data_IF_002678731713
#
_entry.id   IF_002678731713
#
_cell.length_a   1.000
_cell.length_b   1.000
_cell.length_c   1.000
_cell.angle_alpha   90.00
_cell.angle_beta   90.00
_cell.angle_gamma   90.00
#
_symmetry.space_group_name_H-M   'P 1'
#
loop_
_entity.id
_entity.type
_entity.pdbx_description
1 polymer ?
#
# COMPACT_ATOMS: atom_id res chain seq x y z
N UNK A 1 9.20 2.04 28.30
CA UNK A 1 9.51 1.05 29.38
C UNK A 1 9.22 -0.22 29.16
N UNK A 2 10.15 -1.45 28.90
CA UNK A 2 9.93 -2.71 28.88
C UNK A 2 9.06 -3.34 30.01
N UNK A 3 8.08 -4.29 29.50
CA UNK A 3 7.71 -4.90 30.36
C UNK A 3 8.39 -6.39 30.90
N UNK A 4 7.63 -6.89 31.70
CA UNK A 4 8.02 -8.89 31.84
C UNK A 4 7.56 -9.47 31.13
N UNK A 5 6.88 -9.19 30.35
CA UNK A 5 6.05 -10.35 29.20
C UNK A 5 6.99 -9.64 27.87
N UNK A 6 7.30 -8.92 27.71
CA UNK A 6 8.17 -8.68 26.09
C UNK A 6 9.52 -8.93 26.61
N UNK A 7 10.34 -8.97 27.98
CA UNK A 7 11.49 -9.15 28.36
C UNK A 7 11.90 -10.92 28.01
N UNK A 8 10.14 -11.77 28.49
CA UNK A 8 10.07 -13.10 28.00
C UNK A 8 9.64 -13.83 26.73
N UNK A 9 10.47 -13.05 25.74
CA UNK A 9 10.17 -13.54 24.42
C UNK A 9 10.97 -14.27 23.69
N UNK A 10 11.08 -15.42 23.18
CA UNK A 10 11.90 -16.09 22.54
C UNK A 10 13.05 -15.27 21.69
N UNK A 11 13.82 -16.10 21.40
CA UNK A 11 15.43 -16.03 20.50
C UNK A 11 14.36 -15.84 19.21
N UNK A 12 14.51 -14.58 18.12
CA UNK A 12 15.91 -13.50 18.40
C UNK A 12 15.60 -12.46 19.17
N UNK A 13 16.39 -12.28 20.44
CA UNK A 13 16.30 -11.11 21.27
C UNK A 13 17.43 -9.98 21.13
N UNK A 14 16.97 -9.00 21.54
CA UNK A 14 18.27 -7.81 22.32
C UNK A 14 18.27 -8.29 23.09
N UNK A 15 17.83 -8.98 24.16
CA UNK A 15 17.81 -9.57 25.43
C UNK A 15 17.72 -7.83 26.44
N UNK A 16 16.33 -7.55 26.02
CA UNK A 16 16.09 -6.27 27.27
C UNK A 16 15.74 -6.73 28.63
N UNK A 17 15.75 -5.69 29.46
CA UNK A 17 15.37 -6.24 30.84
C UNK A 17 14.19 -5.87 31.38
N UNK A 18 13.12 -5.95 32.08
CA UNK A 18 12.03 -5.28 32.41
C UNK A 18 11.95 -3.76 33.13
N UNK A 19 11.73 -3.07 32.99
CA UNK A 19 11.91 -1.62 33.50
C UNK A 19 12.66 -0.97 32.76
N UNK A 20 13.35 -1.17 31.83
CA UNK A 20 14.53 -0.76 30.81
C UNK A 20 13.64 0.09 30.16
N UNK A 21 14.17 1.58 29.70
CA UNK A 21 13.69 2.28 29.04
C UNK A 21 14.46 2.54 27.95
N UNK A 22 13.32 2.97 26.53
CA UNK A 22 14.28 3.08 25.24
C UNK A 22 13.24 3.98 24.33
N UNK A 23 13.62 4.80 23.63
CA UNK A 23 12.77 5.51 22.71
C UNK A 23 12.37 4.53 21.75
N UNK A 24 10.84 4.92 21.28
CA UNK A 24 10.23 3.86 20.30
C UNK A 24 10.60 3.89 18.66
N UNK A 25 11.37 5.01 18.64
CA UNK A 25 11.95 5.28 16.89
C UNK A 25 13.34 4.26 17.02
N UNK A 26 14.70 4.49 18.35
CA UNK A 26 15.10 3.53 18.39
C UNK A 26 14.99 2.03 18.30
N UNK A 27 14.02 1.62 19.17
CA UNK A 27 13.35 0.37 18.89
C UNK A 27 12.72 -0.27 17.91
N UNK A 28 12.10 0.75 16.62
CA UNK A 28 11.86 0.76 15.50
C UNK A 28 13.02 0.26 14.18
N UNK A 29 14.23 0.40 14.49
CA UNK A 29 15.41 0.19 14.24
C UNK A 29 15.68 -1.06 14.57
N UNK A 30 15.97 -1.41 16.03
CA UNK A 30 16.05 -2.45 16.92
C UNK A 30 15.60 -3.90 15.88
N UNK A 31 14.33 -3.40 15.79
CA UNK A 31 12.91 -4.54 15.10
C UNK A 31 13.28 -4.90 14.24
N UNK A 32 13.21 -4.00 13.16
CA UNK A 32 13.66 -3.92 11.14
C UNK A 32 15.03 -4.48 11.19
N UNK A 33 16.14 -3.94 11.93
CA UNK A 33 17.63 -4.90 11.68
C UNK A 33 17.73 -5.91 11.78
N UNK A 34 16.99 -6.11 13.06
CA UNK A 34 17.91 -7.58 13.99
C UNK A 34 17.33 -8.74 13.88
N UNK A 35 15.75 -8.07 13.62
CA UNK A 35 14.53 -8.69 13.90
C UNK A 35 14.12 -9.36 15.20
N UNK A 36 14.70 -8.48 16.32
CA UNK A 36 14.07 -8.91 17.74
C UNK A 36 12.80 -8.98 18.33
N UNK A 37 12.24 -10.65 18.61
CA UNK A 37 10.98 -10.66 19.17
C UNK A 37 10.85 -9.71 20.56
N UNK A 38 11.65 -9.61 21.17
CA UNK A 38 11.21 -8.69 22.14
C UNK A 38 11.16 -7.51 22.22
N UNK A 39 11.45 -7.10 21.47
CA UNK A 39 11.51 -5.53 20.92
C UNK A 39 9.81 -5.18 20.06
N UNK A 40 10.03 -6.49 19.12
CA UNK A 40 8.51 -6.46 18.29
C UNK A 40 7.24 -6.19 19.66
N UNK A 41 7.71 -7.38 20.65
CA UNK A 41 6.38 -7.04 21.91
C UNK A 41 6.28 -6.16 22.25
N UNK A 42 7.20 -5.61 22.87
CA UNK A 42 7.45 -4.17 23.83
C UNK A 42 6.62 -3.16 22.77
N UNK A 43 6.58 -2.89 21.22
CA UNK A 43 6.28 -1.97 20.45
C UNK A 43 4.89 -2.54 20.35
N UNK A 44 4.18 -3.65 20.21
CA UNK A 44 2.96 -3.65 20.04
C UNK A 44 2.12 -3.83 21.37
N UNK A 45 2.48 -4.24 22.56
CA UNK A 45 2.14 -3.44 24.00
C UNK A 45 1.85 -1.81 23.71
N UNK A 46 2.83 -1.32 23.66
CA UNK A 46 3.09 0.28 23.63
C UNK A 46 2.22 1.00 23.20
N UNK A 47 2.13 0.76 21.44
CA UNK A 47 1.27 1.14 20.69
C UNK A 47 -0.44 0.30 21.23
N UNK A 48 -0.74 -0.63 21.89
CA UNK A 48 -1.89 -1.82 21.65
C UNK A 48 -2.65 -1.16 22.75
N UNK A 49 -1.35 -0.92 24.10
CA UNK A 49 -2.22 0.00 25.58
C UNK A 49 -4.09 0.96 25.41
N UNK A 50 -3.29 2.01 23.91
CA UNK A 50 -4.17 2.72 23.75
C UNK A 50 -5.75 2.33 23.18
N UNK A 51 -5.86 0.86 22.61
CA UNK A 51 -6.56 -0.08 22.13
C UNK A 51 -7.03 -0.63 23.07
N UNK A 52 -6.68 -1.55 24.31
CA UNK A 52 -6.84 -1.64 24.91
C UNK A 52 -7.26 -1.80 26.25
N UNK A 53 -7.71 -0.34 26.68
CA UNK A 53 -8.09 0.39 27.59
C UNK A 53 -7.14 -0.15 28.92
N UNK A 54 -6.15 0.03 28.98
CA UNK A 54 -4.89 -0.30 30.36
C UNK A 54 -4.55 0.72 30.15
N UNK A 55 -4.30 0.85 31.56
CA UNK A 55 -3.43 2.36 31.74
C UNK A 55 -2.08 2.47 31.79
N UNK A 56 -1.57 3.10 31.11
CA UNK A 56 -0.57 3.31 30.61
C UNK A 56 0.63 3.75 31.79
N UNK A 57 0.38 4.47 32.60
CA UNK A 57 1.12 4.65 33.91
C UNK A 57 1.68 3.47 34.67
N UNK A 58 1.19 1.80 34.57
CA UNK A 58 2.27 0.94 35.04
C UNK A 58 2.82 -0.16 34.18
N UNK A 59 3.48 0.07 33.57
CA UNK A 59 4.02 -0.76 32.32
C UNK A 59 4.94 -2.00 33.63
N UNK A 60 5.58 -1.54 34.60
CA UNK A 60 6.87 -2.18 35.21
C UNK A 60 5.96 -3.32 36.17
N UNK A 61 4.88 -3.09 36.53
CA UNK A 61 3.38 -4.22 37.14
C UNK A 61 2.28 -4.75 36.63
N UNK A 62 2.46 -4.80 35.24
CA UNK A 62 1.58 -5.01 34.23
C UNK A 62 2.01 -6.73 34.14
N UNK A 63 0.62 -7.30 34.58
CA UNK A 63 0.21 -8.25 34.52
C UNK A 63 0.67 -9.36 32.98
N UNK A 64 0.92 -10.37 32.43
CA UNK A 64 1.43 -10.73 31.68
C UNK A 64 0.01 -11.19 30.79
N UNK A 65 -1.07 -11.10 31.34
CA UNK A 65 -2.52 -11.21 30.98
C UNK A 65 -2.95 -9.69 30.03
N UNK A 66 -2.55 -9.05 31.09
CA UNK A 66 -3.16 -7.41 30.28
C UNK A 66 -2.07 -6.96 28.86
N UNK A 67 -0.58 -7.66 29.49
CA UNK A 67 0.17 -7.35 27.88
C UNK A 67 0.06 -8.09 27.05
N UNK A 68 -0.50 -9.05 26.76
CA UNK A 68 -1.58 -10.33 25.79
C UNK A 68 -2.54 -9.42 25.04
N UNK A 69 -3.26 -8.89 25.93
CA UNK A 69 -4.43 -7.78 25.47
C UNK A 69 -3.92 -6.64 24.67
N UNK A 70 -3.10 -6.41 25.05
CA UNK A 70 -2.56 -5.25 24.50
C UNK A 70 -1.83 -5.57 23.12
N UNK A 71 -1.07 -6.41 23.45
CA UNK A 71 -0.75 -7.65 21.91
C UNK A 71 -1.37 -7.99 20.81
N UNK A 72 -2.60 -8.34 21.51
CA UNK A 72 -4.08 -8.81 20.71
C UNK A 72 -4.59 -7.47 20.25
N UNK A 73 -4.74 -6.15 20.76
CA UNK A 73 -5.04 -5.02 20.25
C UNK A 73 -4.65 -4.34 19.22
N UNK A 74 -3.07 -4.54 18.94
CA UNK A 74 -1.92 -4.37 18.41
C UNK A 74 -1.83 -5.43 16.69
N UNK A 75 -2.64 -6.48 17.38
CA UNK A 75 -2.55 -7.37 16.09
C UNK A 75 -3.84 -7.30 15.20
N UNK A 76 -5.07 -6.85 15.92
CA UNK A 76 -6.43 -6.24 15.62
C UNK A 76 -6.14 -4.75 14.54
N UNK A 77 -5.26 -3.64 14.84
CA UNK A 77 -4.77 -3.02 14.20
C UNK A 77 -4.22 -3.27 12.98
N UNK A 78 -3.23 -4.55 12.91
CA UNK A 78 -2.62 -5.05 11.87
C UNK A 78 -3.39 -5.58 10.87
N UNK A 79 -4.41 -6.31 11.72
CA UNK A 79 -5.28 -6.90 10.71
C UNK A 79 -6.44 -5.77 9.75
N UNK A 80 -6.78 -4.76 10.83
CA UNK A 80 -7.63 -3.40 10.05
C UNK A 80 -6.86 -2.96 9.04
N UNK A 81 -5.70 -2.59 9.11
CA UNK A 81 -4.80 -2.42 7.84
C UNK A 81 -4.52 -3.43 6.74
N UNK A 82 -4.49 -4.23 6.96
CA UNK A 82 -4.50 -5.45 5.43
C UNK A 82 -5.65 -5.32 5.35
N UNK A 83 -7.01 -5.53 5.70
CA UNK A 83 -8.12 -5.32 5.39
C UNK A 83 -8.50 -4.13 4.80
N UNK A 84 -8.26 -2.90 5.19
CA UNK A 84 -8.04 -1.67 4.37
C UNK A 84 -7.22 -1.86 2.82
N UNK A 85 -6.25 -2.50 2.83
CA UNK A 85 -5.51 -2.46 2.11
C UNK A 85 -5.79 -3.56 0.81
N UNK A 86 -6.47 -4.58 0.95
CA UNK A 86 -7.36 -5.26 0.01
C UNK A 86 -6.77 -6.74 0.46
N UNK A 87 -6.56 -7.24 1.71
CA UNK A 87 -5.35 -7.91 2.08
C UNK A 87 -6.99 -9.30 2.67
N UNK A 88 -6.98 -10.04 1.62
CA UNK A 88 -8.62 -11.03 2.38
C UNK A 88 -7.81 -12.28 2.99
N UNK A 89 -6.99 -12.71 2.61
CA UNK A 89 -6.14 -14.21 2.84
C UNK A 89 -4.59 -13.72 3.96
N UNK A 90 -4.91 -12.69 4.84
CA UNK A 90 -4.03 -12.16 5.71
C UNK A 90 -4.64 -12.12 7.12
N UNK A 91 -4.20 -12.98 7.72
CA UNK A 91 -4.37 -12.87 9.27
C UNK A 91 -3.07 -12.59 10.15
N UNK A 92 -3.20 -11.70 10.95
CA UNK A 92 -1.71 -11.53 11.99
C UNK A 92 -2.18 -12.35 13.23
N UNK A 93 -1.63 -12.72 14.30
CA UNK A 93 -1.65 -13.07 15.58
C UNK A 93 -0.41 -12.06 16.36
N UNK A 94 1.00 -12.31 15.52
CA UNK A 94 1.77 -12.08 16.32
C UNK A 94 2.29 -11.27 15.89
N UNK A 95 2.90 -9.98 16.73
CA UNK A 95 3.36 -8.52 15.90
C UNK A 95 5.13 -9.25 15.74
N UNK A 96 5.60 -10.43 15.90
CA UNK A 96 6.79 -10.55 15.87
C UNK A 96 7.36 -11.45 14.39
N UNK A 97 5.82 -12.05 14.21
CA UNK A 97 6.10 -12.77 12.64
C UNK A 97 6.02 -14.55 13.57
N UNK A 98 6.04 -14.82 14.78
CA UNK A 98 6.05 -16.27 15.20
C UNK A 98 4.99 -16.93 14.74
N UNK A 99 5.09 -18.42 14.37
CA UNK A 99 3.97 -19.45 13.91
C UNK A 99 2.64 -18.91 15.58
N UNK A 100 1.47 -19.29 14.91
CA UNK A 100 0.76 -18.56 15.90
C UNK A 100 -0.78 -19.42 15.13
N UNK A 101 -1.61 -19.82 15.97
CA UNK A 101 -2.58 -20.10 15.68
C UNK A 101 -4.05 -20.08 16.46
N UNK A 102 -4.98 -19.30 16.05
CA UNK A 102 -5.99 -19.51 17.57
C UNK A 102 -7.51 -19.61 16.41
N UNK A 103 -8.69 -19.75 17.20
CA UNK A 103 -9.77 -19.76 16.87
C UNK A 103 -10.37 -19.64 15.27
N UNK A 104 -9.94 -18.53 15.12
CA UNK A 104 -10.11 -17.46 13.60
C UNK A 104 -9.19 -17.82 13.05
N UNK A 105 -8.57 -18.80 13.05
CA UNK A 105 -7.16 -19.52 11.86
C UNK A 105 -6.11 -19.18 11.97
N UNK A 106 -4.85 -19.50 10.97
CA UNK A 106 -3.65 -19.15 11.60
C UNK A 106 -2.80 -17.97 10.94
N UNK A 107 -1.45 -17.60 11.89
CA UNK A 107 -1.02 -16.20 11.21
C UNK A 107 -0.42 -16.54 9.93
N UNK A 108 -1.15 -16.09 8.87
CA UNK A 108 -0.70 -15.94 7.99
C UNK A 108 -0.93 -14.69 6.58
N UNK A 109 -0.13 -15.40 5.20
CA UNK A 109 -0.37 -13.89 4.36
C UNK A 109 0.11 -14.42 2.93
N UNK A 110 -0.24 -13.79 1.95
CA UNK A 110 0.01 -14.40 1.02
C UNK A 110 1.38 -13.54 -0.05
N UNK A 111 1.93 -13.91 -0.87
CA UNK A 111 2.54 -13.12 -1.51
C UNK A 111 1.94 -11.78 -2.17
N UNK A 112 1.38 -12.19 -3.01
CA UNK A 112 0.43 -10.74 -3.33
C UNK A 112 0.28 -9.57 -2.25
N UNK A 113 -0.56 -10.51 -1.47
CA UNK A 113 -1.09 -9.13 0.21
C UNK A 113 0.06 -8.30 0.75
N UNK A 114 1.59 -9.58 1.10
CA UNK A 114 2.45 -8.93 1.54
C UNK A 114 3.26 -7.85 0.55
N UNK A 115 2.81 -7.74 -1.00
CA UNK A 115 3.37 -7.12 -1.68
C UNK A 115 2.26 -5.59 -2.04
N UNK A 116 1.34 -6.16 -1.87
CA UNK A 116 0.17 -4.68 -1.18
C UNK A 116 0.69 -3.91 -0.17
N UNK A 117 0.67 -4.79 1.23
CA UNK A 117 1.19 -4.47 2.62
C UNK A 117 2.66 -3.41 2.10
N UNK A 118 3.56 -4.14 1.57
CA UNK A 118 4.91 -3.29 1.35
C UNK A 118 4.81 -2.35 0.48
N UNK A 119 3.89 -2.22 -0.92
CA UNK A 119 3.62 -1.04 -1.69
C UNK A 119 3.26 0.11 -0.81
N UNK A 120 2.40 -0.20 0.27
CA UNK A 120 1.59 0.79 1.13
C UNK A 120 2.74 1.52 2.35
N UNK A 121 3.50 0.70 2.63
CA UNK A 121 4.88 1.24 3.29
C UNK A 121 5.70 1.68 2.83
N UNK A 122 6.27 1.48 1.52
CA UNK A 122 7.70 2.09 1.29
C UNK A 122 7.30 3.35 0.67
N UNK A 123 5.63 4.33 0.43
CA UNK A 123 5.44 5.85 0.35
C UNK A 123 5.58 6.46 1.47
N UNK A 124 6.46 5.78 2.78
CA UNK A 124 6.83 6.56 4.18
C UNK A 124 7.90 6.86 3.53
N UNK A 125 8.70 7.72 4.50
CA UNK A 125 10.11 8.05 3.94
C UNK A 125 10.77 7.64 5.44
N UNK A 126 10.20 7.99 6.55
CA UNK A 126 10.70 7.22 7.61
C UNK A 126 11.00 5.77 7.70
N UNK A 127 9.97 4.73 7.00
CA UNK A 127 9.79 3.39 7.00
C UNK A 127 10.81 3.43 6.01
N UNK A 128 11.75 4.01 4.49
CA UNK A 128 12.46 3.09 4.20
C UNK A 128 13.74 3.93 4.33
N UNK A 129 13.81 4.82 5.47
CA UNK A 129 15.20 5.22 6.15
C UNK A 129 15.45 4.10 6.99
N UNK A 130 14.59 3.73 7.89
CA UNK A 130 14.81 2.78 8.62
C UNK A 130 15.17 1.22 8.06
N UNK A 131 14.50 1.04 6.80
CA UNK A 131 14.87 -0.60 6.20
C UNK A 131 15.70 -0.09 5.28
N UNK A 132 16.27 0.88 4.92
CA UNK A 132 18.20 0.69 3.90
C UNK A 132 18.82 1.73 5.39
N UNK A 133 18.44 1.53 6.86
CA UNK A 133 20.12 1.75 7.28
C UNK A 133 20.43 0.62 7.39
N UNK A 134 22.00 0.41 7.52
CA UNK A 134 22.64 -0.99 7.77
C UNK A 134 23.28 -1.05 8.88
N UNK A 135 23.66 0.08 9.62
CA UNK A 135 23.81 -0.03 11.04
C UNK A 135 23.32 1.16 11.91
N UNK A 136 22.80 0.95 13.22
CA UNK A 136 22.33 1.55 13.72
C UNK A 136 23.03 1.55 14.97
N UNK A 137 23.50 2.95 16.36
CA UNK A 137 23.70 2.68 17.60
C UNK A 137 23.18 3.88 18.17
N UNK A 138 22.07 3.43 19.69
CA UNK A 138 21.51 3.63 20.65
C UNK A 138 21.88 3.28 22.02
N UNK A 139 21.62 3.96 22.91
CA UNK A 139 21.37 3.84 24.66
C UNK A 139 20.00 3.99 25.10
N UNK A 140 20.13 3.01 26.05
CA UNK A 140 18.71 3.24 27.14
C UNK A 140 18.75 4.03 27.63
N UNK A 141 17.49 4.90 27.92
CA UNK A 141 17.18 6.61 28.18
C UNK A 141 18.63 6.63 29.20
N UNK A 142 18.29 5.90 30.53
CA UNK A 142 19.07 6.31 31.61
C UNK A 142 21.05 5.85 31.68
N UNK A 143 21.03 5.77 29.89
CA UNK A 143 22.59 5.75 29.73
C UNK A 143 23.24 4.17 30.14
N UNK A 144 22.80 3.17 30.70
CA UNK A 144 23.26 1.43 31.40
C UNK A 144 23.17 1.03 30.29
N UNK A 145 22.91 0.98 29.18
CA UNK A 145 23.11 0.19 28.09
C UNK A 145 23.28 1.17 26.72
N UNK A 146 24.62 0.54 26.10
CA UNK A 146 24.71 1.17 24.71
C UNK A 146 24.57 -0.08 23.69
N UNK A 147 23.40 -0.11 22.58
CA UNK A 147 22.93 -0.80 21.68
C UNK A 147 23.44 -0.61 20.31
N UNK A 148 24.02 -1.60 19.62
CA UNK A 148 24.47 -2.04 18.26
C UNK A 148 24.02 -2.65 17.56
N UNK A 149 23.34 -2.25 16.24
CA UNK A 149 22.40 -3.07 15.05
C UNK A 149 22.60 -3.42 14.01
N UNK A 150 22.51 -4.21 13.67
CA UNK A 150 23.12 -4.64 12.25
C UNK A 150 22.29 -5.22 11.33
N UNK A 151 21.70 -4.62 10.23
CA UNK A 151 20.79 -4.89 9.03
C UNK A 151 21.36 -5.94 8.73
N UNK A 152 20.29 -7.27 8.70
CA UNK A 152 20.43 -8.65 8.73
C UNK A 152 19.84 -8.88 6.91
N UNK A 153 19.52 -8.01 6.78
CA UNK A 153 19.22 -7.68 4.87
C UNK A 153 20.64 -7.86 4.26
N UNK A 154 21.04 -8.85 3.39
CA UNK A 154 22.07 -9.08 3.21
C UNK A 154 21.93 -8.36 1.52
N UNK A 155 20.41 -8.29 0.90
CA UNK A 155 20.17 -7.53 -0.85
C UNK A 155 20.84 -6.16 -0.79
N UNK A 156 20.75 -5.14 0.51
CA UNK A 156 21.05 -4.18 0.27
C UNK A 156 22.37 -3.61 0.10
N UNK A 157 23.02 -5.13 -0.20
CA UNK A 157 24.79 -4.65 -1.04
C UNK A 157 24.99 -5.61 -1.98
N UNK A 158 23.72 -6.25 -2.45
CA UNK A 158 23.67 -7.11 -3.92
C UNK A 158 23.41 -6.59 -4.98
N UNK A 159 22.19 -5.64 -4.80
CA UNK A 159 21.83 -4.78 -6.18
C UNK A 159 22.07 -3.09 -5.61
N UNK A 160 21.90 -2.63 -6.74
CA UNK A 160 22.63 -0.97 -7.04
C UNK A 160 20.58 -0.72 -6.76
N UNK A 161 20.43 0.42 -5.81
CA UNK A 161 19.32 0.87 -5.57
C UNK A 161 18.59 0.40 -4.55
N UNK A 162 18.69 -0.85 -3.93
CA UNK A 162 17.87 -1.38 -2.77
C UNK A 162 17.90 -0.64 -1.63
N UNK A 163 16.91 -0.49 -0.60
CA UNK A 163 16.43 0.01 0.26
C UNK A 163 15.80 -0.75 1.20
N UNK A 164 15.27 -2.04 1.17
CA UNK A 164 14.65 -2.96 2.50
C UNK A 164 14.22 -3.88 1.70
N UNK A 165 13.22 -4.85 2.44
CA UNK A 165 12.73 -4.28 3.42
C UNK A 165 13.03 -5.38 4.18
N UNK A 166 12.49 -6.55 4.49
CA UNK A 166 12.24 -7.39 5.72
C UNK A 166 12.90 -8.94 4.98
N UNK A 167 13.44 -9.42 5.82
CA UNK A 167 13.28 -11.10 6.20
C UNK A 167 12.70 -11.50 6.98
N UNK A 168 12.80 -12.79 6.80
CA UNK A 168 11.49 -13.88 7.93
C UNK A 168 12.32 -15.18 7.79
N UNK A 169 11.80 -15.88 8.87
CA UNK A 169 12.24 -17.43 9.20
C UNK A 169 11.48 -17.91 10.32
N UNK A 170 10.75 -18.58 9.90
CA UNK A 170 10.49 -20.02 10.68
C UNK A 170 10.41 -21.17 10.33
N UNK A 171 10.05 -22.14 11.12
CA UNK A 171 10.57 -24.05 11.14
C UNK A 171 9.68 -24.15 9.29
N UNK A 172 7.96 -23.37 9.95
CA UNK A 172 7.01 -24.07 9.24
C UNK A 172 7.12 -22.94 7.71
N UNK A 173 7.38 -21.94 7.85
CA UNK A 173 7.50 -20.61 6.44
C UNK A 173 8.57 -20.74 5.99
N UNK A 174 9.73 -21.54 6.12
CA UNK A 174 10.89 -21.34 5.28
C UNK A 174 11.86 -20.23 5.38
N UNK A 175 12.59 -19.75 4.56
CA UNK A 175 13.04 -18.75 4.02
C UNK A 175 12.32 -17.80 3.70
N UNK A 176 12.05 -16.41 4.12
CA UNK A 176 11.11 -15.40 3.02
C UNK A 176 12.09 -14.05 3.06
N UNK A 177 11.81 -13.10 2.06
CA UNK A 177 12.28 -12.19 2.22
C UNK A 177 11.20 -11.01 0.84
N UNK A 178 11.05 -10.05 1.95
CA UNK A 178 10.12 -8.63 1.18
C UNK A 178 11.42 -7.83 0.63
N UNK A 179 11.68 -7.64 -0.39
CA UNK A 179 12.76 -6.98 -1.50
C UNK A 179 11.76 -5.48 -1.67
N UNK A 180 12.50 -4.51 -1.68
CA UNK A 180 12.60 -3.25 -2.45
C UNK A 180 13.83 -2.72 -3.01
N UNK A 181 13.27 -2.06 -4.23
CA UNK A 181 14.57 -1.51 -5.09
C UNK A 181 14.12 -0.38 -5.71
N UNK A 182 14.47 0.62 -6.09
CA UNK A 182 14.64 2.06 -6.91
C UNK A 182 15.74 1.86 -7.75
N UNK A 183 14.81 1.88 -9.04
CA UNK A 183 15.76 1.85 -10.62
C UNK A 183 15.21 2.69 -11.82
N UNK A 184 15.95 3.72 -11.86
CA UNK A 184 15.86 4.94 -13.01
C UNK A 184 14.18 5.18 -13.04
N UNK A 185 14.07 5.97 -11.23
CA UNK A 185 13.01 6.60 -11.23
C UNK A 185 11.51 5.55 -10.30
N UNK A 186 11.81 4.49 -10.82
CA UNK A 186 10.50 3.24 -10.89
C UNK A 186 11.24 2.62 -9.44
N UNK A 187 10.38 1.92 -8.67
CA UNK A 187 10.42 0.95 -8.18
C UNK A 187 9.82 0.45 -7.72
N UNK A 188 10.41 -0.92 -7.65
CA UNK A 188 9.81 -2.61 -7.20
C UNK A 188 10.26 -3.33 -6.15
N UNK A 189 9.06 -4.24 -5.71
CA UNK A 189 8.65 -4.37 -4.50
C UNK A 189 8.81 -6.14 -4.97
N UNK A 190 9.50 -6.89 -4.67
CA UNK A 190 9.44 -8.35 -4.74
C UNK A 190 8.98 -9.07 -3.08
N UNK A 191 8.61 -10.28 -3.47
CA UNK A 191 8.02 -10.80 -2.17
C UNK A 191 8.22 -12.73 -2.47
N UNK A 192 9.43 -13.24 -1.43
CA UNK A 192 9.50 -14.51 -1.51
C UNK A 192 8.92 -15.57 -0.58
N UNK A 193 8.35 -15.85 -0.66
CA UNK A 193 8.05 -16.86 0.69
C UNK A 193 8.48 -18.47 0.15
N UNK A 194 8.83 -19.08 1.60
CA UNK A 194 9.19 -20.22 1.23
C UNK A 194 10.50 -20.63 0.61
N UNK A 195 11.31 -19.98 0.02
CA UNK A 195 12.49 -19.70 -0.17
C UNK A 195 13.63 -21.08 -0.01
N UNK A 196 13.31 -22.04 0.34
CA UNK A 196 14.02 -23.16 1.20
C UNK A 196 14.26 -23.26 2.78
N UNK A 197 14.99 -24.34 2.94
CA UNK A 197 14.87 -24.09 4.76
C UNK A 197 16.39 -24.42 5.34
N UNK A 198 16.97 -24.64 6.20
CA UNK A 198 18.26 -24.58 6.75
C UNK A 198 19.49 -24.40 6.28
N UNK A 199 19.38 -25.45 4.83
CA UNK A 199 20.79 -25.99 3.76
C UNK A 199 20.54 -24.99 2.53
N UNK A 200 19.54 -23.63 2.38
CA UNK A 200 19.37 -23.29 1.50
C UNK A 200 19.38 -21.93 2.00
N UNK A 201 19.76 -21.01 2.51
CA UNK A 201 19.90 -19.93 3.92
C UNK A 201 20.18 -18.85 2.06
N UNK A 202 20.42 -18.66 1.03
CA UNK A 202 20.52 -17.75 -0.40
C UNK A 202 19.80 -18.02 -1.11
N UNK A 203 18.31 -19.07 -1.10
CA UNK A 203 17.94 -18.75 -1.98
C UNK A 203 16.96 -17.95 -2.29
N UNK A 204 16.51 -17.18 -0.88
CA UNK A 204 15.86 -16.11 -0.96
C UNK A 204 16.43 -14.76 -1.87
N UNK A 205 17.77 -14.67 -1.51
CA UNK A 205 19.07 -13.73 -2.40
C UNK A 205 18.55 -14.21 -3.47
N UNK A 206 19.03 -15.14 -4.59
CA UNK A 206 18.77 -15.44 -5.74
C UNK A 206 17.46 -14.98 -6.48
N UNK A 207 16.55 -15.63 -6.19
CA UNK A 207 14.81 -15.49 -6.50
C UNK A 207 14.83 -14.15 -6.79
N UNK A 208 15.11 -13.24 -5.26
CA UNK A 208 14.31 -11.97 -5.66
C UNK A 208 15.59 -11.47 -6.58
N UNK A 209 16.76 -11.22 -7.03
CA UNK A 209 17.59 -11.03 -8.02
C UNK A 209 16.92 -11.33 -9.09
N UNK A 210 16.07 -12.73 -9.15
CA UNK A 210 15.99 -12.74 -10.83
C UNK A 210 14.28 -12.28 -10.71
N UNK A 211 13.87 -11.84 -9.80
CA UNK A 211 12.27 -10.83 -10.00
C UNK A 211 12.47 -9.69 -10.20
N UNK A 212 13.71 -8.93 -9.42
CA UNK A 212 14.11 -8.04 -9.59
C UNK A 212 14.69 -7.46 -11.08
N UNK A 213 15.25 -8.26 -11.65
CA UNK A 213 16.01 -7.87 -12.85
C UNK A 213 15.21 -8.42 -13.78
N UNK A 214 13.79 -9.24 -14.06
CA UNK A 214 12.68 -9.13 -14.48
C UNK A 214 12.12 -8.01 -14.53
N UNK A 215 11.28 -7.75 -12.92
CA UNK A 215 10.91 -6.02 -13.40
C UNK A 215 11.77 -5.20 -14.26
N UNK A 216 12.90 -4.70 -13.67
CA UNK A 216 14.02 -3.78 -14.13
C UNK A 216 13.99 -4.12 -15.77
N UNK A 217 13.67 -5.50 -16.23
CA UNK A 217 13.78 -5.45 -17.56
C UNK A 217 12.57 -5.24 -18.81
N UNK A 218 11.68 -5.33 -17.52
CA UNK A 218 10.40 -5.87 -18.78
C UNK A 218 8.95 -4.70 -18.06
N UNK A 219 9.09 -4.42 -17.35
CA UNK A 219 8.21 -2.82 -16.90
C UNK A 219 8.81 -1.59 -17.07
N UNK A 220 8.30 -0.99 -17.56
CA UNK A 220 8.51 0.60 -18.03
C UNK A 220 7.33 1.52 -17.81
N UNK A 221 7.69 2.89 -17.30
CA UNK A 221 6.21 3.86 -17.21
C UNK A 221 5.94 4.16 -18.79
N UNK A 222 4.35 4.24 -19.15
CA UNK A 222 4.15 4.66 -19.66
C UNK A 222 2.49 5.13 -19.94
N UNK A 223 2.30 6.17 -20.76
CA UNK A 223 1.00 7.11 -20.67
C UNK A 223 0.26 5.87 -21.22
N UNK A 224 -0.48 5.92 -20.70
CA UNK A 224 -2.12 4.05 -20.90
C UNK A 224 -3.20 5.17 -20.94
N UNK A 225 -3.33 6.06 -20.74
CA UNK A 225 -4.32 7.17 -21.03
C UNK A 225 -4.21 8.70 -21.37
N UNK A 226 -4.63 9.97 -22.31
CA UNK A 226 -4.21 11.03 -22.52
C UNK A 226 -5.89 11.72 -22.95
N UNK A 227 -5.90 13.31 -22.06
CA UNK A 227 -7.19 13.77 -22.58
C UNK A 227 -7.51 14.05 -23.91
N UNK A 228 -8.66 13.61 -24.45
CA UNK A 228 -9.37 13.60 -25.40
C UNK A 228 -10.15 14.38 -25.31
N UNK A 229 -9.55 15.95 -26.70
CA UNK A 229 -10.12 17.21 -26.81
C UNK A 229 -11.60 17.39 -26.63
N UNK A 230 -11.64 16.56 -27.93
CA UNK A 230 -13.23 15.50 -29.02
C UNK A 230 -12.70 14.54 -28.91
N UNK A 231 -14.21 14.11 -28.66
CA UNK A 231 -14.74 12.63 -28.34
C UNK A 231 -15.41 12.19 -29.36
N UNK A 232 -16.99 12.47 -29.12
CA UNK A 232 -18.12 12.19 -29.90
C UNK A 232 -19.02 13.37 -29.66
N UNK A 233 -19.83 13.45 -30.47
CA UNK A 233 -21.54 14.17 -29.57
C UNK A 233 -22.49 13.36 -29.14
N UNK A 234 -23.56 13.85 -28.42
CA UNK A 234 -24.69 13.36 -27.90
C UNK A 234 -25.79 14.31 -28.18
N UNK A 235 -26.58 13.53 -28.16
CA UNK A 235 -28.09 13.90 -29.48
C UNK A 235 -28.50 14.73 -27.96
N UNK A 236 -28.81 16.16 -28.48
CA UNK A 236 -29.43 16.93 -27.05
C UNK A 236 -30.96 17.44 -28.03
N UNK A 237 -32.06 16.67 -26.89
CA UNK A 237 -33.46 16.75 -27.44
C UNK A 237 -33.78 18.55 -26.54
N UNK A 238 -35.22 18.72 -26.83
CA UNK A 238 -35.74 20.38 -26.38
C UNK A 238 -34.63 20.92 -26.20
N UNK A 239 -33.31 21.29 -27.51
CA UNK A 239 -32.32 21.78 -27.50
C UNK A 239 -32.60 22.70 -28.35
N UNK A 240 -31.40 24.03 -28.64
CA UNK A 240 -31.65 25.07 -29.77
C UNK A 240 -30.58 24.04 -30.44
N UNK A 241 -29.77 23.41 -30.29
CA UNK A 241 -28.73 22.05 -30.86
C UNK A 241 -29.20 21.10 -31.06
N UNK A 242 -29.11 20.61 -31.89
CA UNK A 242 -29.63 19.03 -32.26
C UNK A 242 -28.34 18.14 -31.48
N UNK A 243 -27.38 18.19 -30.57
CA UNK A 243 -26.10 17.75 -30.42
C UNK A 243 -25.15 18.50 -29.83
N UNK A 244 -24.70 17.98 -28.54
CA UNK A 244 -23.34 18.58 -27.80
C UNK A 244 -22.43 17.60 -27.76
N UNK A 245 -21.11 18.53 -27.81
CA UNK A 245 -19.72 17.67 -28.57
C UNK A 245 -19.74 17.34 -26.98
N UNK A 246 -18.25 16.47 -26.51
CA UNK A 246 -17.75 15.94 -25.63
C UNK A 246 -16.39 16.07 -25.18
N UNK A 247 -15.67 15.95 -23.76
CA UNK A 247 -14.16 15.77 -23.83
C UNK A 247 -14.04 15.03 -22.91
N UNK A 248 -12.60 14.33 -22.72
CA UNK A 248 -12.66 13.53 -21.79
C UNK A 248 -10.73 14.20 -20.89
N UNK A 249 -10.85 14.90 -19.94
CA UNK A 249 -9.85 15.17 -19.41
C UNK A 249 -9.11 14.17 -18.41
N UNK A 250 -7.89 13.86 -18.50
CA UNK A 250 -7.39 13.32 -17.89
C UNK A 250 -6.01 11.94 -18.09
N UNK A 251 -5.11 12.28 -17.57
CA UNK A 251 -3.90 11.10 -17.78
C UNK A 251 -3.67 10.29 -17.24
N UNK A 252 -3.28 9.01 -17.16
CA UNK A 252 -2.75 7.71 -16.58
C UNK A 252 -1.59 7.86 -17.50
N UNK A 253 -0.68 7.47 -16.05
CA UNK A 253 0.96 6.66 -16.46
C UNK A 253 0.80 5.96 -15.34
N UNK A 254 1.27 4.19 -15.90
CA UNK A 254 2.07 3.06 -15.41
C UNK A 254 3.12 2.79 -15.77
N UNK A 255 3.50 2.10 -14.83
CA UNK A 255 4.45 0.82 -15.23
C UNK A 255 3.92 -0.55 -15.59
N UNK A 256 4.18 -0.63 -16.85
CA UNK A 256 3.24 -1.75 -17.27
C UNK A 256 4.61 -2.66 -18.26
N UNK A 257 4.39 -3.99 -18.54
CA UNK A 257 5.00 -4.29 -19.85
C UNK A 257 4.43 -4.39 -20.98
N UNK A 258 5.73 -4.93 -22.39
CA UNK A 258 4.53 -5.23 -23.56
C UNK A 258 4.05 -5.95 -23.59
N UNK A 259 3.84 -7.04 -22.49
CA UNK A 259 3.03 -8.29 -22.59
C UNK A 259 1.22 -7.69 -22.11
N UNK A 260 1.40 -6.73 -21.53
CA UNK A 260 -0.09 -6.35 -20.81
C UNK A 260 -0.96 -5.52 -21.75
N UNK A 261 -2.18 -6.77 -21.52
CA UNK A 261 -3.21 -5.50 -22.27
C UNK A 261 -3.84 -4.91 -21.69
N UNK A 262 -4.12 -3.34 -22.36
CA UNK A 262 -4.68 -1.58 -22.07
C UNK A 262 -5.78 -1.88 -23.12
N UNK A 263 -6.98 -1.82 -21.89
CA UNK A 263 -8.14 -1.40 -23.14
C UNK A 263 -9.24 -0.52 -22.33
N UNK A 264 -9.60 0.48 -23.27
CA UNK A 264 -10.24 1.74 -22.54
C UNK A 264 -12.05 1.50 -22.77
N UNK A 265 -12.76 1.14 -22.12
CA UNK A 265 -14.00 1.18 -22.36
C UNK A 265 -14.95 2.46 -22.59
N UNK A 266 -15.26 2.91 -23.52
CA UNK A 266 -16.35 4.11 -23.29
C UNK A 266 -18.02 4.08 -22.98
N UNK A 267 -18.29 4.35 -22.25
CA UNK A 267 -20.14 4.54 -22.02
C UNK A 267 -20.40 5.55 -21.97
N UNK A 268 -21.09 6.22 -22.88
CA UNK A 268 -21.88 7.51 -23.41
C UNK A 268 -23.23 7.31 -23.34
N UNK A 269 -23.96 8.39 -23.21
CA UNK A 269 -25.16 8.30 -23.13
C UNK A 269 -25.68 9.00 -24.65
N UNK A 270 -26.53 8.00 -25.00
CA UNK A 270 -27.35 8.18 -26.47
C UNK A 270 -27.97 9.44 -26.69
N UNK A 271 -28.24 10.13 -25.52
CA UNK A 271 -28.93 11.11 -26.02
C UNK A 271 -29.51 12.16 -24.32
N UNK A 272 -29.49 13.32 -24.31
CA UNK A 272 -29.59 14.12 -23.02
C UNK A 272 -30.62 15.18 -23.30
N UNK A 273 -31.46 15.70 -22.22
CA UNK A 273 -32.39 16.87 -22.54
C UNK A 273 -31.48 17.89 -21.69
N UNK A 274 -32.04 19.31 -22.48
CA UNK A 274 -31.60 20.77 -22.59
C UNK A 274 -32.32 20.90 -21.67
N UNK A 275 -31.69 21.95 -21.00
CA UNK A 275 -30.30 22.48 -21.04
C UNK A 275 -29.33 21.64 -20.38
N UNK A 276 -28.02 21.34 -21.28
CA UNK A 276 -26.73 21.07 -20.69
C UNK A 276 -25.96 22.06 -20.72
N UNK A 277 -25.07 22.22 -19.66
CA UNK A 277 -23.72 23.05 -19.54
C UNK A 277 -22.46 22.42 -19.61
N UNK A 278 -21.49 23.24 -19.77
CA UNK A 278 -20.19 22.65 -20.43
C UNK A 278 -19.74 22.31 -18.79
N UNK A 279 -19.22 20.83 -19.08
CA UNK A 279 -18.63 19.93 -17.95
C UNK A 279 -19.84 18.93 -16.88
N UNK A 280 -21.21 19.05 -17.58
CA UNK A 280 -22.17 18.26 -17.28
C UNK A 280 -21.42 16.72 -17.74
N UNK A 281 -22.00 15.55 -16.40
CA UNK A 281 -21.39 14.43 -17.00
C UNK A 281 -22.19 13.72 -17.91
N UNK A 282 -22.09 13.44 -19.27
CA UNK A 282 -22.53 12.57 -20.09
C UNK A 282 -22.01 11.03 -20.11
N UNK A 283 -20.98 10.84 -19.52
CA UNK A 283 -20.52 9.63 -19.84
C UNK A 283 -19.30 9.30 -19.27
N UNK A 284 -18.37 8.09 -18.83
CA UNK A 284 -17.74 7.58 -18.62
C UNK A 284 -16.38 6.84 -19.62
N UNK A 285 -14.91 7.24 -19.76
CA UNK A 285 -14.28 5.97 -19.91
C UNK A 285 -13.72 5.39 -18.54
N UNK A 286 -13.80 4.13 -18.67
CA UNK A 286 -13.03 3.16 -18.04
C UNK A 286 -11.87 2.53 -18.51
N UNK A 287 -10.79 2.57 -17.34
CA UNK A 287 -9.56 2.27 -18.42
C UNK A 287 -9.00 0.68 -17.45
N UNK A 288 -8.56 0.07 -18.20
CA UNK A 288 -8.55 -1.97 -18.03
C UNK A 288 -7.32 -2.06 -18.11
N UNK A 289 -6.53 -2.48 -16.85
CA UNK A 289 -4.75 -3.24 -17.68
C UNK A 289 -5.37 -4.92 -17.14
N UNK A 290 -5.22 -5.67 -18.35
CA UNK A 290 -5.00 -7.32 -17.97
C UNK A 290 -6.50 -7.38 -17.17
N UNK A 291 -7.20 -6.80 -18.23
CA UNK A 291 -9.12 -7.04 -17.40
C UNK A 291 -9.43 -6.48 -15.84
N UNK A 292 -8.33 -5.34 -15.10
CA UNK A 292 -8.53 -5.37 -13.85
C UNK A 292 -8.68 -3.65 -14.60
N UNK A 293 -10.09 -2.93 -13.89
CA UNK A 293 -9.85 -1.45 -13.99
C UNK A 293 -9.12 -1.09 -13.01
N UNK A 294 -8.30 -0.49 -13.62
CA UNK A 294 -7.27 0.53 -13.13
C UNK A 294 -7.52 2.19 -12.71
N UNK A 295 -8.18 2.66 -13.90
CA UNK A 295 -9.24 3.76 -13.55
C UNK A 295 -10.50 4.47 -14.25
N UNK A 296 -11.28 5.76 -14.14
CA UNK A 296 -12.43 5.81 -14.26
C UNK A 296 -12.04 7.83 -14.54
N UNK A 297 -12.62 8.18 -15.93
CA UNK A 297 -11.97 9.24 -16.32
C UNK A 297 -13.79 9.63 -16.72
N UNK A 298 -14.63 10.90 -16.07
CA UNK A 298 -15.71 11.63 -17.17
C UNK A 298 -15.54 11.80 -18.13
N UNK A 299 -16.44 11.78 -18.78
CA UNK A 299 -16.97 12.44 -20.34
C UNK A 299 -18.13 13.40 -19.97
N UNK A 300 -17.30 14.56 -20.50
CA UNK A 300 -18.42 15.60 -20.18
C UNK A 300 -18.39 16.37 -21.32
N UNK A 301 -20.02 17.12 -21.29
CA UNK A 301 -19.93 17.66 -22.66
C UNK A 301 -18.68 19.14 -22.25
N UNK A 302 -18.68 19.65 -23.90
CA UNK A 302 -17.62 20.43 -24.33
C UNK A 302 -18.05 22.09 -24.24
N UNK A 303 -19.58 21.84 -24.16
CA UNK A 303 -20.10 23.49 -24.59
C UNK A 303 -21.61 23.52 -24.22
N UNK A 304 -22.06 24.47 -23.76
CA UNK A 304 -23.42 24.83 -23.22
C UNK A 304 -24.38 24.84 -24.03
N UNK A 305 -25.79 23.87 -24.23
CA UNK A 305 -26.72 23.78 -25.04
C UNK A 305 -28.22 23.72 -24.37
N UNK A 306 -28.60 25.60 -24.76
CA UNK A 306 -29.99 26.05 -24.27
C UNK A 306 -31.07 25.53 -24.72
N UNK A 307 -31.66 25.24 -23.48
CA UNK A 307 -33.41 24.85 -23.87
C UNK A 307 -33.78 25.36 -25.16
N UNK A 308 -34.82 24.98 -25.91
CA UNK A 308 -35.74 25.98 -26.61
C UNK A 308 -36.92 26.32 -25.85
N UNK A 309 -36.78 27.41 -25.41
CA UNK A 309 -38.24 28.33 -25.00
C UNK A 309 -38.99 29.14 -25.78
N UNK A 310 -40.04 29.67 -25.54
CA UNK A 310 -41.24 30.15 -25.80
C UNK A 310 -40.45 31.76 -26.78
N UNK A 311 -39.69 32.61 -25.80
CA UNK A 311 -39.10 33.72 -27.17
C UNK A 311 -37.83 33.51 -28.10
N UNK A 312 -37.67 32.02 -27.47
CA UNK A 312 -36.66 31.43 -29.58
C UNK A 312 -37.25 30.95 -30.20
N UNK A 313 -38.59 30.69 -29.70
CA UNK A 313 -40.15 29.76 -30.60
C UNK A 313 -40.11 31.28 -31.80
N UNK A 314 -40.49 32.29 -30.42
CA UNK A 314 -41.49 33.46 -31.53
C UNK A 314 -40.06 33.91 -32.10
N UNK A 315 -39.07 34.30 -31.85
CA UNK A 315 -37.83 35.20 -32.48
C UNK A 315 -37.53 34.00 -33.99
N UNK A 316 -37.66 32.79 -34.08
CA UNK A 316 -37.68 32.21 -35.14
C UNK A 316 -38.96 32.41 -36.02
N UNK A 317 -40.07 32.41 -35.62
CA UNK A 317 -41.13 32.45 -36.12
C UNK A 317 -40.93 33.88 -36.87
N UNK A 318 -40.73 35.22 -36.20
CA UNK A 318 -40.45 36.36 -36.48
C UNK A 318 -39.66 36.64 -37.54
N UNK A 319 -38.63 35.98 -37.76
CA UNK A 319 -37.52 35.72 -38.84
C UNK A 319 -37.82 34.95 -39.93
N UNK A 320 -39.04 33.62 -39.50
CA UNK A 320 -39.81 33.25 -41.18
C UNK A 320 -40.57 34.06 -41.57
N UNK A 321 -41.30 35.07 -40.43
CA UNK A 321 -42.46 36.08 -41.44
C UNK A 321 -42.01 37.73 -41.69
N UNK A 322 -40.96 37.93 -40.80
CA UNK A 322 -40.69 39.52 -41.40
C UNK A 322 -39.52 39.56 -42.61
N UNK A 323 -39.32 39.03 -43.74
CA UNK A 323 -38.58 38.86 -44.49
C UNK A 323 -39.14 39.92 -45.71
#
# INVERSE_FOLDING_TARGET
TISPYAASMPDVQLNVRAGEQYRLGDLCYAMMLESYNDIAAAIAEHIGMAYADIDINDTEKRSIDDSRKCVSAFAGLMNDKARELGCENTYFITPNGLDAEDENGKHSTTARELALIAAYAVKKDDFNVITGTKQYSFCEINGKRNCNVYNKDAFLNQMSGAFGIKTGFTGNAGYCFVGALKSDGRTFISVVLGSGWPSARTYKWKDTRKLMEYGINNFFEQKIFTTVEEYKSVEVTDGIGDSVGTRIEGELSMLISSSDEVKVVYELEDSVKAPVYEDDKLGKAIVYVNGERVAIFPITASEDVRQVGFNWFLKELMKAFCL
#
